data_IF_020825717277
#
_entry.id   IF_020825717277
#
_cell.length_a   1.000
_cell.length_b   1.000
_cell.length_c   1.000
_cell.angle_alpha   90.00
_cell.angle_beta   90.00
_cell.angle_gamma   90.00
#
_symmetry.space_group_name_H-M   'P 1'
#
loop_
_entity.id
_entity.type
_entity.pdbx_description
1 polymer ?
#
# COMPACT_ATOMS: atom_id res chain seq x y z
N UNK A 1 -61.06 7.69 13.50
CA UNK A 1 -59.47 7.90 12.00
C UNK A 1 -58.44 8.10 12.71
N UNK A 2 -57.55 7.05 13.39
CA UNK A 2 -56.01 6.86 13.87
C UNK A 2 -55.38 7.45 13.01
N UNK A 3 -54.25 8.35 12.75
CA UNK A 3 -53.17 8.83 12.31
C UNK A 3 -51.81 7.40 12.51
N UNK A 4 -51.72 6.84 11.39
CA UNK A 4 -50.56 5.34 11.66
C UNK A 4 -49.53 5.73 10.18
N UNK A 5 -48.97 6.99 10.24
CA UNK A 5 -48.02 7.28 9.53
C UNK A 5 -46.78 8.35 9.97
N UNK A 6 -47.40 8.15 11.30
CA UNK A 6 -45.61 8.53 11.69
C UNK A 6 -44.54 7.72 12.08
N UNK A 7 -45.33 6.79 11.88
CA UNK A 7 -44.32 5.85 12.68
C UNK A 7 -43.18 5.04 11.56
N UNK A 8 -43.66 4.95 10.29
CA UNK A 8 -42.30 4.14 9.46
C UNK A 8 -41.33 5.36 9.21
N UNK A 9 -41.80 6.57 9.47
CA UNK A 9 -40.80 7.68 9.17
C UNK A 9 -39.18 7.63 9.65
N UNK A 10 -39.42 7.29 11.10
CA UNK A 10 -38.64 7.28 12.27
C UNK A 10 -37.67 6.04 12.28
N UNK A 11 -38.31 4.88 11.76
CA UNK A 11 -37.42 4.07 11.23
C UNK A 11 -36.44 4.04 10.54
N UNK A 12 -36.25 4.69 8.84
CA UNK A 12 -35.68 5.03 8.06
C UNK A 12 -34.37 6.07 8.76
N UNK A 13 -34.63 6.37 9.32
CA UNK A 13 -33.67 8.04 10.11
C UNK A 13 -32.52 7.04 10.66
N UNK A 14 -32.69 6.21 11.16
CA UNK A 14 -31.80 5.71 12.31
C UNK A 14 -30.91 4.28 11.69
N UNK A 15 -31.05 3.76 10.14
CA UNK A 15 -30.35 2.83 9.40
C UNK A 15 -28.51 3.80 8.88
N UNK A 16 -28.98 5.22 8.65
CA UNK A 16 -28.27 5.85 7.83
C UNK A 16 -27.09 6.42 8.65
N UNK A 17 -27.34 6.16 10.10
CA UNK A 17 -26.02 6.29 10.99
C UNK A 17 -25.25 4.92 11.79
N UNK A 18 -25.72 3.72 10.97
CA UNK A 18 -24.86 2.98 11.31
C UNK A 18 -24.09 2.63 10.15
N UNK A 19 -23.75 3.12 9.60
CA UNK A 19 -22.99 2.72 8.15
C UNK A 19 -22.10 3.14 8.31
N UNK A 20 -21.45 4.26 9.15
CA UNK A 20 -19.89 4.54 8.73
C UNK A 20 -19.19 4.00 10.33
N UNK A 21 -19.09 2.41 9.70
CA UNK A 21 -17.77 1.72 10.71
C UNK A 21 -16.52 2.00 10.58
N UNK A 22 -15.98 2.90 11.21
CA UNK A 22 -14.20 2.83 10.74
C UNK A 22 -13.33 1.83 10.62
N UNK A 23 -13.06 1.40 9.52
CA UNK A 23 -12.07 0.49 9.16
C UNK A 23 -10.75 1.01 9.40
N UNK A 24 -9.47 0.15 10.52
CA UNK A 24 -8.32 1.00 10.16
C UNK A 24 -7.77 0.81 8.03
N UNK A 25 -7.24 1.74 8.59
CA UNK A 25 -6.43 1.75 7.17
C UNK A 25 -4.99 2.37 7.68
N UNK A 26 -4.00 1.31 6.91
CA UNK A 26 -2.93 2.15 6.85
C UNK A 26 -1.94 2.59 5.68
N UNK A 27 -0.96 3.62 5.43
CA UNK A 27 0.43 3.97 4.25
C UNK A 27 1.00 2.57 3.94
N UNK A 28 0.97 2.51 2.68
CA UNK A 28 1.97 1.50 2.01
C UNK A 28 2.98 2.52 1.26
N UNK A 29 4.19 2.64 2.17
CA UNK A 29 5.49 3.34 1.73
C UNK A 29 6.17 2.43 0.61
N UNK A 30 7.05 3.05 -0.03
CA UNK A 30 8.11 2.49 -0.73
C UNK A 30 8.80 3.65 -1.59
N UNK A 31 10.13 3.36 -2.37
CA UNK A 31 10.73 3.66 -3.08
C UNK A 31 10.87 3.01 -4.22
N UNK A 32 10.35 3.58 -5.30
CA UNK A 32 10.10 3.59 -6.93
C UNK A 32 11.69 3.31 -7.05
N UNK A 33 11.90 2.29 -8.26
CA UNK A 33 13.05 1.57 -8.98
C UNK A 33 12.93 2.33 -10.09
N UNK A 34 14.25 3.70 -10.50
CA UNK A 34 14.02 3.62 -12.11
C UNK A 34 15.20 2.99 -12.59
N UNK A 35 14.96 2.22 -13.60
CA UNK A 35 15.61 1.45 -14.39
C UNK A 35 16.70 1.86 -15.49
N UNK A 36 16.48 2.65 -15.61
CA UNK A 36 16.99 3.89 -16.76
C UNK A 36 18.63 4.52 -16.11
N UNK A 37 18.31 4.97 -15.08
CA UNK A 37 19.54 5.31 -14.00
C UNK A 37 20.05 4.45 -13.03
N UNK A 38 19.73 2.94 -12.53
CA UNK A 38 19.76 2.42 -12.05
C UNK A 38 19.80 3.13 -10.19
N UNK A 39 19.05 3.51 -10.09
CA UNK A 39 18.67 4.02 -8.74
C UNK A 39 17.08 4.31 -8.03
N UNK A 40 17.01 4.53 -6.68
CA UNK A 40 15.90 4.46 -6.28
C UNK A 40 15.20 6.05 -5.44
N UNK A 41 14.12 6.43 -6.27
CA UNK A 41 13.36 7.77 -5.89
C UNK A 41 13.31 7.76 -4.34
N UNK A 42 13.23 8.69 -3.67
CA UNK A 42 12.91 8.94 -2.50
C UNK A 42 11.56 8.30 -2.21
N UNK A 43 11.46 7.65 -0.66
CA UNK A 43 10.32 6.98 -0.39
C UNK A 43 9.26 7.81 0.04
N UNK A 44 7.76 7.07 -0.73
CA UNK A 44 6.58 8.39 -0.90
C UNK A 44 5.45 6.62 -0.67
N UNK A 45 4.17 7.29 -0.17
CA UNK A 45 2.87 6.87 0.08
C UNK A 45 2.41 6.87 -1.65
N UNK A 46 2.81 5.10 -1.88
CA UNK A 46 2.04 4.49 -3.09
C UNK A 46 0.60 4.35 -2.71
N UNK A 47 -0.03 3.85 -1.85
CA UNK A 47 -1.39 3.60 -1.70
C UNK A 47 -1.87 3.36 -0.19
N UNK A 48 -3.14 2.73 -0.22
CA UNK A 48 -3.25 2.88 1.50
C UNK A 48 -3.89 1.32 1.48
N UNK A 49 -3.35 0.47 2.36
CA UNK A 49 -3.72 -0.97 2.52
C UNK A 49 -5.03 -0.98 4.24
N UNK A 50 -5.64 -1.65 3.78
CA UNK A 50 -6.86 -2.56 4.89
C UNK A 50 -6.35 -3.09 5.78
N UNK A 51 -6.78 -2.74 7.10
CA UNK A 51 -6.18 -2.83 8.34
C UNK A 51 -5.18 -2.27 8.82
N UNK A 52 -4.81 -2.66 10.09
CA UNK A 52 -4.46 -1.87 11.21
C UNK A 52 -2.88 -1.69 10.60
N UNK A 53 -2.30 -1.22 11.12
CA UNK A 53 -0.87 -0.85 10.91
C UNK A 53 0.16 -2.05 11.64
N UNK A 54 0.86 -2.99 10.27
CA UNK A 54 1.58 -3.76 11.00
C UNK A 54 2.66 -3.84 11.81
N UNK A 55 3.27 -2.47 12.03
CA UNK A 55 4.01 -1.48 12.42
C UNK A 55 5.34 -1.68 11.31
N UNK A 56 6.85 -1.73 11.76
CA UNK A 56 8.42 -2.02 11.03
C UNK A 56 8.51 -3.44 10.66
N UNK A 57 8.21 -3.60 9.67
CA UNK A 57 9.08 -4.58 8.72
C UNK A 57 10.50 -4.61 9.24
N UNK A 58 11.30 -5.91 9.58
CA UNK A 58 12.28 -6.13 9.66
C UNK A 58 13.22 -6.39 8.13
N UNK A 59 12.86 -6.71 7.29
CA UNK A 59 12.89 -7.54 6.12
C UNK A 59 12.49 -6.12 5.02
N UNK A 60 13.99 -5.86 4.30
CA UNK A 60 13.46 -4.95 2.96
C UNK A 60 12.70 -5.75 1.87
N UNK A 61 11.58 -5.76 1.21
CA UNK A 61 10.97 -6.39 0.46
C UNK A 61 10.91 -5.68 -0.70
N UNK A 62 10.53 -6.19 -1.77
CA UNK A 62 10.28 -5.77 -3.08
C UNK A 62 9.60 -6.27 -3.86
N UNK A 63 8.62 -5.38 -4.05
CA UNK A 63 7.28 -5.51 -4.66
C UNK A 63 7.07 -4.96 -6.28
N UNK A 64 6.26 -6.02 -7.47
CA UNK A 64 5.81 -5.77 -8.68
C UNK A 64 4.57 -5.06 -8.49
N UNK A 65 4.36 -3.98 -8.95
CA UNK A 65 2.68 -3.64 -9.53
C UNK A 65 2.33 -4.33 -10.42
N UNK A 66 0.95 -3.86 -10.89
CA UNK A 66 0.43 -4.21 -11.56
C UNK A 66 0.42 -3.91 -13.30
N UNK A 67 1.21 -2.71 -13.09
CA UNK A 67 1.88 -1.82 -14.19
C UNK A 67 3.22 -2.45 -14.53
N UNK A 68 3.98 -3.30 -13.89
CA UNK A 68 4.96 -4.00 -14.10
C UNK A 68 6.28 -2.83 -13.69
N UNK A 69 5.70 -1.63 -12.40
CA UNK A 69 6.89 -0.96 -11.85
C UNK A 69 7.29 -1.59 -10.48
N UNK A 70 8.31 -1.31 -10.60
CA UNK A 70 9.41 -1.98 -9.22
C UNK A 70 9.43 -1.57 -7.44
N UNK A 71 8.97 -1.73 -6.66
CA UNK A 71 8.93 -0.59 -5.54
C UNK A 71 9.58 -1.35 -4.11
N UNK A 72 10.87 -0.64 -3.89
CA UNK A 72 11.51 -1.22 -2.64
C UNK A 72 11.06 -0.24 -1.09
N UNK A 73 10.37 -1.46 -0.47
CA UNK A 73 10.18 -0.95 0.85
C UNK A 73 10.95 -1.52 1.83
N UNK A 74 11.11 -0.73 3.03
CA UNK A 74 12.26 -0.93 3.96
C UNK A 74 11.26 -0.50 5.24
N UNK A 75 10.08 -0.73 5.00
CA UNK A 75 9.06 -0.85 6.36
C UNK A 75 7.77 -1.30 6.23
N UNK A 76 7.55 -1.34 5.07
CA UNK A 76 5.73 -2.02 4.94
C UNK A 76 6.35 -4.15 4.79
N UNK A 77 5.63 -4.65 5.64
CA UNK A 77 5.09 -6.16 5.73
C UNK A 77 4.43 -6.23 4.34
N UNK A 78 3.17 -5.59 4.26
CA UNK A 78 2.25 -5.48 3.29
C UNK A 78 2.62 -5.34 2.27
N UNK A 79 1.48 -5.00 1.76
CA UNK A 79 1.58 -4.25 0.04
C UNK A 79 0.08 -4.58 -0.61
N UNK A 80 -0.56 -3.71 -1.18
CA UNK A 80 -1.81 -3.75 -1.97
C UNK A 80 -2.19 -5.34 -2.64
N UNK A 81 -3.46 -5.90 -2.50
CA UNK A 81 -3.54 -7.35 -2.67
C UNK A 81 -2.55 -7.69 -4.57
N UNK A 82 -2.79 -6.44 -4.99
CA UNK A 82 -2.77 -7.13 -6.63
C UNK A 82 -1.24 -6.68 -7.06
N UNK A 83 -0.41 -6.90 -5.89
CA UNK A 83 1.40 -6.15 -5.71
C UNK A 83 2.02 -7.88 -5.31
N UNK A 84 3.01 -8.16 -6.39
CA UNK A 84 3.84 -9.69 -6.16
C UNK A 84 4.86 -9.06 -5.60
N UNK A 85 4.81 -10.25 -4.41
CA UNK A 85 6.04 -9.83 -3.79
C UNK A 85 7.44 -10.91 -4.46
N UNK A 86 8.29 -10.01 -4.94
CA UNK A 86 9.53 -10.42 -5.71
C UNK A 86 10.89 -10.40 -5.52
N UNK A 87 10.78 -10.21 -3.86
CA UNK A 87 12.38 -9.90 -3.10
C UNK A 87 12.85 -11.13 -2.83
N UNK A 88 12.45 -12.39 -3.82
CA UNK A 88 13.62 -13.73 -3.78
C UNK A 88 13.76 -13.66 -5.57
N UNK A 89 13.21 -13.35 -6.39
CA UNK A 89 13.71 -13.07 -7.75
C UNK A 89 14.83 -13.29 -8.19
N UNK A 90 15.36 -14.37 -9.03
CA UNK A 90 16.74 -14.65 -9.24
C UNK A 90 17.48 -13.16 -9.30
N UNK A 91 18.86 -13.16 -9.54
CA UNK A 91 20.34 -12.57 -9.61
C UNK A 91 19.45 -11.56 -11.22
N UNK A 92 19.71 -10.36 -11.43
CA UNK A 92 19.80 -9.53 -12.46
C UNK A 92 17.91 -9.78 -12.80
N UNK A 93 17.52 -9.74 -12.23
CA UNK A 93 15.78 -9.00 -12.71
C UNK A 93 15.67 -7.90 -11.78
N UNK A 94 14.44 -7.32 -12.32
CA UNK A 94 14.55 -5.76 -11.84
C UNK A 94 14.22 -5.66 -10.33
N UNK A 95 13.90 -6.40 -9.40
CA UNK A 95 13.75 -6.66 -8.34
C UNK A 95 15.26 -6.54 -7.73
N UNK A 96 16.11 -7.50 -8.24
CA UNK A 96 17.19 -8.06 -7.62
C UNK A 96 17.84 -6.56 -7.87
N UNK A 97 18.07 -6.16 -9.36
CA UNK A 97 18.86 -4.77 -8.97
C UNK A 97 18.56 -3.81 -8.10
N UNK A 98 17.11 -3.13 -7.85
CA UNK A 98 16.32 -2.19 -6.89
C UNK A 98 16.87 -2.76 -5.87
N UNK A 99 16.73 -4.29 -4.75
CA UNK A 99 17.40 -4.50 -3.94
C UNK A 99 19.10 -4.16 -3.94
N UNK A 100 20.13 -3.95 -5.15
CA UNK A 100 20.94 -4.57 -4.96
C UNK A 100 21.35 -2.41 -5.49
N UNK A 101 20.61 -1.49 -5.69
CA UNK A 101 20.63 -0.16 -5.82
C UNK A 101 20.27 0.42 -4.04
N UNK A 102 19.19 -0.56 -3.72
CA UNK A 102 19.44 0.27 -1.87
C UNK A 102 21.03 -0.33 -1.33
N UNK A 103 21.27 -1.18 -1.54
CA UNK A 103 22.22 -1.62 -0.53
C UNK A 103 23.50 -0.56 -1.27
N UNK A 104 23.40 -0.29 -1.87
CA UNK A 104 24.31 1.03 -2.63
C UNK A 104 24.33 2.31 -2.16
N UNK A 105 23.41 2.44 -1.67
CA UNK A 105 22.64 3.84 -1.84
C UNK A 105 22.44 4.58 -2.86
N UNK A 106 21.93 4.37 -3.87
CA UNK A 106 22.12 5.08 -5.02
C UNK A 106 20.65 5.51 -5.11
N UNK A 107 20.68 7.16 -4.83
CA UNK A 107 19.56 7.50 -5.24
C UNK A 107 19.31 8.44 -6.65
N UNK A 108 18.09 8.61 -7.07
CA UNK A 108 18.06 9.35 -8.42
C UNK A 108 17.98 10.82 -8.33
N UNK A 109 18.02 11.63 -7.16
CA UNK A 109 18.04 12.89 -6.93
C UNK A 109 19.38 13.30 -7.18
N UNK A 110 19.87 13.89 -7.50
CA UNK A 110 21.43 14.61 -8.40
C UNK A 110 21.95 15.47 -6.95
#
# INVERSE_FOLDING_TARGET
>A
MRSRGGLLLVLFAQLALAACEDRPVHAFIAARYNPDDHCLEAPFAVDVVAGPDPGSCPITRCWETPSGEVLVSTTACDAPPDFHDKTADSAGSPCARALDALAEGADCAP
#
